data_IF_628168181633
#
_entry.id   IF_628168181633
#
_cell.length_a   1.000
_cell.length_b   1.000
_cell.length_c   1.000
_cell.angle_alpha   90.00
_cell.angle_beta   90.00
_cell.angle_gamma   90.00
#
_symmetry.space_group_name_H-M   'P 1'
#
loop_
_entity.id
_entity.type
_entity.pdbx_description
1 polymer ?
#
# COMPACT_ATOMS: atom_id res chain seq x y z
N UNK A 1 66.88 31.15 -19.59
CA UNK A 1 66.23 32.18 -21.03
C UNK A 1 65.13 31.07 -21.21
N UNK A 2 63.74 31.69 -20.84
CA UNK A 2 63.64 33.11 -21.44
C UNK A 2 62.56 34.00 -20.65
N UNK A 3 62.22 35.26 -20.62
CA UNK A 3 61.55 36.81 -20.04
C UNK A 3 60.27 35.81 -20.51
N UNK A 4 59.18 36.56 -19.32
CA UNK A 4 58.59 37.81 -19.25
C UNK A 4 57.54 37.83 -20.30
N UNK A 5 56.03 38.37 -19.57
CA UNK A 5 55.15 39.40 -19.94
C UNK A 5 53.97 38.27 -19.12
N UNK A 6 53.17 39.33 -18.22
CA UNK A 6 52.37 39.41 -17.69
C UNK A 6 50.83 39.43 -17.97
N UNK A 7 49.22 39.56 -17.07
CA UNK A 7 48.44 38.95 -17.30
C UNK A 7 47.07 39.92 -18.10
N UNK A 8 46.20 39.23 -18.53
CA UNK A 8 45.06 40.63 -19.26
C UNK A 8 43.93 40.19 -18.45
N UNK A 9 43.31 40.76 -17.74
CA UNK A 9 42.29 40.76 -16.89
C UNK A 9 40.96 41.07 -18.19
N UNK A 10 39.96 40.05 -17.74
CA UNK A 10 38.64 40.52 -18.92
C UNK A 10 37.29 40.30 -17.66
N UNK A 11 36.84 41.21 -17.31
CA UNK A 11 35.38 41.24 -16.45
C UNK A 11 34.78 40.78 -17.57
N UNK A 12 33.73 39.48 -16.53
CA UNK A 12 32.53 39.02 -17.01
C UNK A 12 31.71 39.77 -16.14
N UNK A 13 30.61 40.02 -15.94
CA UNK A 13 29.09 40.69 -15.39
C UNK A 13 28.66 39.69 -15.46
N UNK A 14 27.74 39.62 -13.90
CA UNK A 14 26.67 38.71 -13.85
C UNK A 14 25.77 39.07 -14.68
N UNK A 15 24.84 37.93 -15.28
CA UNK A 15 23.66 38.40 -15.88
C UNK A 15 22.72 37.80 -15.07
N UNK A 16 21.29 38.94 -15.02
CA UNK A 16 20.55 38.77 -13.85
C UNK A 16 19.69 38.27 -13.88
N UNK A 17 19.30 37.70 -12.83
CA UNK A 17 18.43 36.09 -12.49
C UNK A 17 16.92 36.65 -13.21
N UNK A 18 16.39 36.13 -14.17
CA UNK A 18 15.05 36.06 -14.23
C UNK A 18 14.44 34.77 -13.35
N UNK A 19 13.34 35.72 -12.60
CA UNK A 19 12.24 35.49 -12.30
C UNK A 19 11.43 35.16 -13.46
N UNK A 20 10.81 33.50 -13.12
CA UNK A 20 10.29 32.83 -14.11
C UNK A 20 8.35 33.36 -13.20
N UNK A 21 7.67 34.69 -13.42
CA UNK A 21 6.37 34.81 -13.08
C UNK A 21 4.95 33.94 -13.94
N UNK A 22 4.55 33.30 -12.75
CA UNK A 22 3.69 32.37 -13.64
C UNK A 22 2.69 33.63 -13.64
N UNK A 23 1.73 32.59 -14.70
CA UNK A 23 0.25 33.62 -15.45
C UNK A 23 -0.79 33.49 -14.22
N UNK A 24 -1.66 34.55 -14.37
CA UNK A 24 -2.58 34.45 -13.11
C UNK A 24 -3.54 33.54 -13.54
N UNK A 25 -4.57 32.64 -12.37
CA UNK A 25 -5.48 31.68 -12.73
C UNK A 25 -6.46 32.46 -12.85
N UNK A 26 -7.66 31.55 -14.15
CA UNK A 26 -8.88 32.32 -14.17
C UNK A 26 -9.81 31.68 -13.44
N UNK A 27 -10.67 32.09 -12.32
CA UNK A 27 -11.47 31.92 -11.76
C UNK A 27 -12.91 30.32 -12.40
N UNK A 28 -12.99 29.80 -11.49
CA UNK A 28 -13.43 28.33 -12.10
C UNK A 28 -14.98 29.06 -12.59
N UNK A 29 -15.06 28.01 -13.49
CA UNK A 29 -16.89 28.11 -14.08
C UNK A 29 -17.70 27.70 -13.12
N UNK A 30 -18.76 28.07 -12.42
CA UNK A 30 -19.83 27.45 -11.78
C UNK A 30 -20.62 26.78 -12.52
N UNK A 31 -20.60 25.38 -12.36
CA UNK A 31 -21.54 24.46 -13.00
C UNK A 31 -22.96 24.49 -12.14
N UNK A 32 -24.02 24.38 -12.95
CA UNK A 32 -25.00 24.25 -12.49
C UNK A 32 -25.48 23.17 -11.74
N UNK A 33 -26.34 23.59 -10.35
CA UNK A 33 -26.85 22.43 -9.58
C UNK A 33 -28.12 21.53 -9.90
N UNK A 34 -27.67 20.34 -10.04
CA UNK A 34 -28.91 18.94 -10.49
C UNK A 34 -29.09 19.19 -9.45
N UNK A 35 -31.07 18.97 -9.21
CA UNK A 35 -31.68 18.79 -8.27
C UNK A 35 -32.03 17.30 -8.49
N UNK A 36 -32.17 16.20 -6.76
CA UNK A 36 -32.26 15.72 -6.62
C UNK A 36 -33.85 14.99 -7.17
N UNK A 37 -33.46 13.89 -7.69
CA UNK A 37 -34.65 13.44 -7.64
C UNK A 37 -35.47 12.24 -6.49
N UNK A 38 -36.87 12.36 -6.37
CA UNK A 38 -37.95 12.16 -5.39
C UNK A 38 -37.06 10.48 -4.67
N UNK A 39 -36.91 9.83 -3.41
CA UNK A 39 -37.20 8.16 -3.73
C UNK A 39 -38.52 7.63 -4.17
N UNK A 40 -38.40 6.22 -4.29
CA UNK A 40 -39.43 5.68 -4.69
C UNK A 40 -40.00 5.23 -3.05
N UNK A 41 -41.65 4.90 -3.43
CA UNK A 41 -42.59 4.98 -2.41
C UNK A 41 -42.53 3.34 -1.61
N UNK A 42 -42.45 3.38 -0.62
CA UNK A 42 -42.66 2.02 0.50
C UNK A 42 -44.02 1.79 0.68
N UNK A 43 -45.06 0.56 -0.12
CA UNK A 43 -45.77 0.28 0.07
C UNK A 43 -45.78 -0.44 1.79
N UNK A 44 -46.85 -0.18 2.64
CA UNK A 44 -47.04 -1.19 3.99
C UNK A 44 -48.08 -1.73 3.56
N UNK A 45 -48.16 -3.20 4.03
CA UNK A 45 -48.58 -2.93 5.93
C UNK A 45 -49.12 -4.86 5.79
N UNK A 46 -48.91 -4.98 7.03
CA UNK A 46 -49.84 -5.98 8.01
C UNK A 46 -49.62 -6.88 8.78
N UNK A 47 -50.09 -7.11 9.77
CA UNK A 47 -49.51 -7.76 11.22
C UNK A 47 -48.98 -8.70 11.73
N UNK A 48 -48.27 -9.00 12.93
CA UNK A 48 -47.98 -9.63 13.85
C UNK A 48 -49.55 -10.30 14.56
N UNK A 49 -49.91 -11.42 14.99
CA UNK A 49 -49.59 -12.05 16.65
C UNK A 49 -50.05 -13.52 16.30
N UNK A 50 -49.25 -13.95 17.47
CA UNK A 50 -49.00 -15.13 17.95
C UNK A 50 -50.33 -15.36 19.34
N UNK A 51 -50.14 -16.59 20.08
CA UNK A 51 -49.57 -18.08 20.69
C UNK A 51 -50.65 -18.95 21.02
N UNK A 52 -50.14 -20.46 21.25
CA UNK A 52 -50.88 -20.92 21.91
C UNK A 52 -49.82 -22.49 22.57
N UNK A 53 -50.37 -22.20 24.03
CA UNK A 53 -49.27 -23.41 24.50
C UNK A 53 -50.15 -24.65 24.41
N UNK A 54 -49.82 -25.79 24.63
CA UNK A 54 -50.09 -26.86 25.75
C UNK A 54 -49.20 -28.26 25.68
N UNK A 55 -48.34 -28.47 26.47
CA UNK A 55 -48.45 -29.32 27.64
C UNK A 55 -48.33 -30.98 27.24
N UNK A 56 -47.92 -31.57 27.70
CA UNK A 56 -47.52 -33.38 27.25
C UNK A 56 -46.09 -33.74 27.45
N UNK A 57 -46.33 -34.44 28.91
CA UNK A 57 -45.16 -35.03 29.70
C UNK A 57 -45.23 -36.48 29.16
N UNK A 58 -44.29 -37.37 28.97
CA UNK A 58 -44.26 -38.65 28.38
C UNK A 58 -42.77 -39.26 28.99
N UNK A 59 -42.76 -40.16 30.42
CA UNK A 59 -41.43 -40.53 30.48
C UNK A 59 -41.52 -41.62 30.07
N UNK A 60 -40.06 -42.24 29.52
CA UNK A 60 -39.66 -43.69 28.52
C UNK A 60 -38.69 -43.86 28.16
N UNK A 61 -37.50 -44.61 29.22
CA UNK A 61 -36.38 -45.28 29.52
C UNK A 61 -35.16 -45.99 27.84
N UNK A 62 -34.48 -45.65 27.86
CA UNK A 62 -33.10 -46.74 27.83
C UNK A 62 -32.66 -46.70 26.22
N UNK A 63 -31.35 -46.48 25.96
CA UNK A 63 -30.68 -47.16 25.66
C UNK A 63 -29.56 -46.90 24.73
N UNK A 64 -28.31 -47.44 25.31
CA UNK A 64 -26.95 -47.75 23.97
C UNK A 64 -26.71 -46.71 23.03
N UNK A 65 -25.08 -46.06 23.11
CA UNK A 65 -24.78 -45.36 22.12
C UNK A 65 -23.13 -44.09 22.45
N UNK A 66 -22.22 -45.77 22.38
CA UNK A 66 -20.49 -44.55 22.72
C UNK A 66 -20.81 -43.55 21.96
N UNK A 67 -20.04 -42.18 22.17
CA UNK A 67 -19.36 -41.31 21.39
C UNK A 67 -18.47 -41.37 22.16
N UNK A 68 -16.92 -42.26 22.09
CA UNK A 68 -16.00 -41.25 22.81
C UNK A 68 -15.77 -39.74 22.25
N UNK A 69 -15.34 -38.96 22.98
CA UNK A 69 -15.13 -37.35 23.30
C UNK A 69 -13.81 -37.69 22.17
N UNK A 70 -13.60 -37.00 21.16
CA UNK A 70 -11.98 -37.03 20.46
C UNK A 70 -11.66 -35.95 20.97
N UNK A 71 -10.25 -36.09 21.68
CA UNK A 71 -9.64 -34.90 22.18
C UNK A 71 -9.33 -34.24 21.02
N UNK A 72 -9.23 -32.76 21.30
CA UNK A 72 -8.43 -32.12 19.75
C UNK A 72 -7.70 -32.04 18.77
N UNK A 73 -8.30 -31.97 17.97
CA UNK A 73 -7.05 -32.25 17.09
C UNK A 73 -6.29 -30.88 17.37
N UNK A 74 -4.85 -31.20 17.13
CA UNK A 74 -3.80 -29.87 17.28
C UNK A 74 -3.81 -29.48 15.94
N UNK A 75 -4.05 -28.02 16.09
CA UNK A 75 -3.81 -27.25 14.39
C UNK A 75 -2.77 -26.98 14.20
N UNK A 76 -2.03 -28.31 13.08
CA UNK A 76 -1.21 -27.81 12.20
C UNK A 76 -0.91 -26.82 11.80
N UNK A 77 -0.63 -25.71 11.95
CA UNK A 77 0.30 -24.50 11.16
C UNK A 77 0.37 -25.21 10.10
N UNK A 78 -0.31 -24.71 9.09
CA UNK A 78 -0.29 -25.21 7.31
C UNK A 78 1.30 -24.01 6.98
N UNK A 79 2.92 -24.66 6.79
CA UNK A 79 3.48 -24.21 6.46
C UNK A 79 3.75 -22.88 5.17
N UNK A 80 4.04 -21.84 5.43
CA UNK A 80 4.16 -20.65 3.73
C UNK A 80 4.31 -21.58 3.18
N UNK A 81 3.52 -21.64 1.73
CA UNK A 81 4.21 -22.53 0.64
C UNK A 81 4.50 -21.12 -0.22
N UNK A 82 5.63 -20.96 -0.79
CA UNK A 82 6.11 -20.37 -1.55
C UNK A 82 5.61 -20.20 -3.26
N UNK A 83 5.54 -21.73 -3.85
CA UNK A 83 5.17 -22.33 -5.30
C UNK A 83 3.76 -22.06 -5.39
N UNK A 84 2.83 -22.30 -4.12
CA UNK A 84 1.57 -22.24 -4.37
C UNK A 84 1.26 -20.76 -4.37
N UNK A 85 1.89 -19.54 -3.44
CA UNK A 85 1.77 -18.20 -3.86
C UNK A 85 1.93 -18.00 -5.00
N UNK A 86 3.30 -18.33 -5.82
CA UNK A 86 3.93 -18.02 -6.73
C UNK A 86 2.79 -18.24 -8.35
N UNK A 87 2.39 -19.67 -8.30
CA UNK A 87 1.44 -20.07 -9.07
C UNK A 87 -0.17 -19.36 -9.34
N UNK A 88 -0.26 -19.07 -8.19
CA UNK A 88 -1.52 -17.90 -7.68
C UNK A 88 -1.34 -16.03 -8.59
N UNK A 89 -0.04 -15.89 -8.22
CA UNK A 89 0.24 -14.76 -8.40
C UNK A 89 0.51 -14.58 -10.07
N UNK A 90 0.86 -15.87 -10.61
CA UNK A 90 1.43 -15.69 -11.70
C UNK A 90 -0.04 -16.11 -12.72
N UNK A 91 -0.72 -16.82 -12.69
CA UNK A 91 -2.16 -17.08 -13.19
C UNK A 91 -2.79 -15.65 -12.86
N UNK A 92 -3.11 -15.04 -11.65
CA UNK A 92 -4.61 -14.17 -11.68
C UNK A 92 -3.85 -13.01 -11.63
N UNK A 93 -2.62 -12.45 -11.77
CA UNK A 93 -2.29 -11.42 -11.55
C UNK A 93 -2.10 -10.65 -10.41
N UNK A 94 -3.00 -11.18 -9.06
CA UNK A 94 -3.04 -10.57 -7.90
C UNK A 94 -3.13 -11.42 -6.92
N UNK A 95 -2.75 -11.47 -5.73
CA UNK A 95 -2.73 -12.51 -4.64
C UNK A 95 -2.48 -11.76 -2.93
N UNK A 96 -3.62 -12.25 -2.48
CA UNK A 96 -4.09 -11.28 -0.74
C UNK A 96 -3.42 -12.46 0.08
N UNK A 97 -2.89 -11.70 0.89
CA UNK A 97 -2.02 -12.75 2.11
C UNK A 97 -2.64 -12.28 3.13
N UNK A 98 -2.98 -13.08 3.82
CA UNK A 98 -3.76 -13.07 5.33
C UNK A 98 -2.64 -12.45 6.34
N UNK A 99 -2.26 -11.99 7.52
CA UNK A 99 -1.21 -11.73 8.51
C UNK A 99 -0.53 -13.04 8.72
N UNK A 100 -1.66 -13.73 8.98
CA UNK A 100 -0.94 -15.05 9.77
C UNK A 100 -0.26 -16.10 8.66
N UNK A 101 -0.40 -16.18 7.11
CA UNK A 101 0.24 -16.50 6.32
C UNK A 101 1.14 -16.02 6.20
N UNK A 102 1.12 -14.73 6.39
CA UNK A 102 2.83 -13.54 6.56
C UNK A 102 3.72 -13.86 7.32
N UNK A 103 3.17 -13.61 8.29
CA UNK A 103 4.06 -13.95 9.65
C UNK A 103 4.57 -15.38 9.83
N UNK A 104 4.48 -16.26 9.37
CA UNK A 104 4.44 -17.52 8.97
C UNK A 104 5.81 -17.87 8.44
N UNK A 105 5.35 -17.16 6.78
CA UNK A 105 6.38 -17.03 6.08
C UNK A 105 7.71 -16.36 6.67
N UNK A 106 7.42 -15.19 7.53
CA UNK A 106 8.38 -14.07 7.87
C UNK A 106 9.34 -14.82 9.03
N UNK A 107 8.94 -15.87 9.80
CA UNK A 107 9.20 -16.35 10.85
C UNK A 107 9.01 -15.12 12.09
N UNK A 108 8.46 -14.51 12.19
CA UNK A 108 8.12 -13.67 13.05
C UNK A 108 7.47 -13.29 14.30
N UNK A 109 7.94 -13.46 15.57
CA UNK A 109 6.67 -13.21 16.40
C UNK A 109 6.33 -11.70 16.79
N UNK A 110 5.10 -11.80 17.27
CA UNK A 110 4.13 -10.68 17.72
C UNK A 110 4.45 -9.64 17.70
N UNK A 111 5.95 -9.51 18.80
CA UNK A 111 6.59 -8.63 19.26
C UNK A 111 6.80 -7.59 18.44
N UNK A 112 7.67 -7.88 17.45
CA UNK A 112 7.96 -7.20 16.62
C UNK A 112 7.76 -6.18 15.09
N UNK A 113 6.15 -6.64 15.93
CA UNK A 113 5.48 -5.93 14.52
C UNK A 113 4.87 -4.31 15.37
N UNK A 114 5.36 -4.39 16.74
CA UNK A 114 5.15 -3.10 17.36
C UNK A 114 6.11 -2.17 17.29
N UNK A 115 7.61 -2.66 17.31
CA UNK A 115 8.97 -2.32 16.94
C UNK A 115 8.73 -1.99 15.54
N UNK A 116 8.24 -2.35 14.49
CA UNK A 116 8.14 -2.40 12.81
C UNK A 116 7.37 -1.14 12.71
N UNK A 117 6.05 -0.95 13.19
CA UNK A 117 5.34 -0.20 13.35
C UNK A 117 5.81 1.31 13.62
N UNK A 118 6.36 1.28 14.71
CA UNK A 118 7.29 2.69 15.23
C UNK A 118 7.88 3.46 14.15
N UNK A 119 8.07 2.77 13.23
CA UNK A 119 9.22 3.14 12.02
C UNK A 119 7.84 4.58 11.15
N UNK A 120 6.84 4.27 11.25
CA UNK A 120 5.93 4.92 10.88
C UNK A 120 5.52 6.68 11.13
N UNK A 121 6.40 6.99 12.63
CA UNK A 121 6.12 7.69 13.56
C UNK A 121 7.22 8.87 13.08
N UNK A 122 8.44 8.23 12.61
CA UNK A 122 9.32 9.29 11.99
C UNK A 122 8.88 9.09 10.28
N UNK A 123 7.79 9.44 9.96
CA UNK A 123 8.36 9.72 8.13
C UNK A 123 8.23 11.43 7.97
N UNK A 124 8.88 11.62 7.00
CA UNK A 124 8.79 12.96 6.96
C UNK A 124 7.13 13.18 5.59
N UNK A 125 7.81 14.70 5.98
CA UNK A 125 6.06 15.18 4.84
C UNK A 125 6.43 15.24 3.88
N UNK A 126 5.29 14.49 2.97
CA UNK A 126 5.49 14.63 1.05
C UNK A 126 5.13 15.96 0.94
N UNK A 127 5.83 16.81 0.04
CA UNK A 127 6.06 18.03 -0.21
C UNK A 127 5.45 18.08 -1.71
N UNK A 128 4.87 16.70 -2.91
CA UNK A 128 4.55 16.94 -4.02
C UNK A 128 2.93 16.57 -4.09
N UNK A 129 2.79 15.63 -2.67
CA UNK A 129 0.54 15.54 -2.96
C UNK A 129 0.04 17.01 -2.16
N UNK A 130 0.68 17.68 -1.45
CA UNK A 130 0.20 19.24 -0.60
C UNK A 130 -0.76 19.66 -1.75
N UNK A 131 -0.78 20.20 -3.63
CA UNK A 131 -0.72 20.80 -4.19
C UNK A 131 -2.35 19.76 -4.61
N UNK A 132 -2.96 18.67 -4.00
CA UNK A 132 -3.77 17.69 -4.43
C UNK A 132 -5.12 17.26 -3.30
N UNK A 133 -4.55 18.59 -2.58
CA UNK A 133 -5.29 18.35 -1.10
C UNK A 133 -5.20 17.39 -0.20
N UNK A 134 -4.00 16.49 -0.57
CA UNK A 134 -3.96 15.37 0.48
C UNK A 134 -2.95 15.68 1.35
N UNK A 135 -2.75 15.02 2.34
CA UNK A 135 -1.35 15.13 3.41
C UNK A 135 -0.86 14.06 3.41
N UNK A 136 0.51 13.23 2.81
CA UNK A 136 0.58 12.31 3.14
C UNK A 136 2.39 12.36 3.76
N UNK A 137 2.97 11.44 4.11
CA UNK A 137 4.13 11.53 5.12
C UNK A 137 4.93 9.60 4.28
N UNK A 138 5.89 10.19 4.11
CA UNK A 138 6.82 8.98 3.38
C UNK A 138 7.99 9.18 3.47
N UNK A 139 9.26 8.16 3.39
CA UNK A 139 10.54 7.97 3.13
C UNK A 139 10.37 7.24 1.82
N UNK A 140 12.09 7.15 1.38
CA UNK A 140 11.91 5.94 0.60
C UNK A 140 13.60 5.76 0.73
N UNK A 141 14.33 4.44 0.11
CA UNK A 141 14.76 4.27 -0.48
C UNK A 141 15.19 3.05 -1.42
N UNK A 142 16.08 2.60 -2.10
CA UNK A 142 16.28 1.83 -2.96
C UNK A 142 17.68 0.23 -2.54
N UNK A 143 16.80 -1.32 -2.63
CA UNK A 143 18.05 -2.11 -2.28
C UNK A 143 18.31 -3.05 -3.88
N UNK A 144 19.59 -3.60 -3.68
CA UNK A 144 19.26 -4.78 -4.50
C UNK A 144 19.33 -5.80 -3.47
N UNK A 145 18.41 -7.05 -4.50
CA UNK A 145 18.40 -8.68 -3.99
C UNK A 145 18.83 -9.17 -4.73
N UNK A 146 19.41 -10.51 -4.22
CA UNK A 146 19.46 -11.92 -4.93
C UNK A 146 18.49 -12.64 -3.77
N UNK A 147 17.47 -13.12 -4.38
CA UNK A 147 17.06 -14.15 -3.12
C UNK A 147 17.28 -15.78 -3.29
N UNK A 148 18.30 -16.01 -4.17
CA UNK A 148 19.01 -17.16 -3.91
C UNK A 148 19.82 -17.33 -2.71
N UNK A 149 20.91 -16.18 -2.37
CA UNK A 149 21.74 -16.52 -1.34
C UNK A 149 21.38 -15.42 -0.44
N UNK A 150 19.97 -15.12 -0.51
CA UNK A 150 19.66 -13.96 0.60
C UNK A 150 20.36 -12.92 0.98
N UNK A 151 21.02 -12.25 -0.39
CA UNK A 151 21.40 -10.77 -0.40
C UNK A 151 20.77 -9.63 -0.39
N UNK A 152 21.07 -8.59 0.55
CA UNK A 152 20.15 -7.80 0.10
C UNK A 152 20.71 -6.45 0.76
N UNK A 153 21.40 -5.53 -0.42
CA UNK A 153 22.18 -4.57 -0.04
C UNK A 153 21.81 -3.24 -0.30
N UNK A 154 21.75 -2.20 0.17
CA UNK A 154 21.09 -0.86 0.47
C UNK A 154 21.59 -0.27 -0.94
N UNK A 155 21.29 0.27 -1.96
CA UNK A 155 21.74 0.95 -2.96
C UNK A 155 21.68 2.74 -2.65
N UNK A 156 22.26 3.71 -3.16
CA UNK A 156 22.91 4.94 -2.99
C UNK A 156 21.80 5.67 -3.47
N UNK A 157 21.19 6.11 -2.58
CA UNK A 157 19.71 6.88 -2.49
C UNK A 157 19.90 8.09 -3.63
N UNK A 158 19.06 8.10 -4.41
CA UNK A 158 18.96 8.64 -5.30
C UNK A 158 17.11 9.21 -5.11
N UNK A 159 17.12 10.70 -6.07
CA UNK A 159 15.46 11.29 -6.49
C UNK A 159 14.66 10.11 -6.99
N UNK A 160 13.59 9.92 -6.73
CA UNK A 160 12.97 8.82 -7.25
C UNK A 160 12.05 9.37 -8.73
N UNK A 161 12.20 8.98 -9.70
CA UNK A 161 11.21 8.98 -11.08
C UNK A 161 10.90 7.79 -11.06
N UNK A 162 9.67 7.55 -11.34
CA UNK A 162 8.66 7.21 -11.40
C UNK A 162 8.46 5.79 -12.47
N UNK A 163 8.98 4.50 -12.68
CA UNK A 163 9.66 3.69 -13.79
C UNK A 163 8.56 3.65 -14.67
N UNK A 164 8.56 4.03 -16.04
CA UNK A 164 7.67 3.64 -17.34
C UNK A 164 6.94 5.14 -17.16
N UNK A 165 7.47 6.23 -16.74
CA UNK A 165 6.82 7.50 -16.89
C UNK A 165 5.04 7.39 -16.70
N UNK A 166 4.95 6.33 -15.61
CA UNK A 166 3.21 5.63 -15.92
C UNK A 166 2.06 6.97 -14.93
N UNK A 167 3.23 7.86 -14.11
CA UNK A 167 2.24 8.25 -13.12
C UNK A 167 2.15 9.86 -13.64
N UNK A 168 0.57 10.00 -14.39
CA UNK A 168 0.00 11.34 -14.91
C UNK A 168 0.39 12.31 -14.28
N UNK A 169 0.26 12.60 -12.80
CA UNK A 169 0.61 13.92 -11.90
C UNK A 169 2.06 14.25 -12.00
N UNK A 170 3.17 13.29 -12.15
CA UNK A 170 4.48 13.76 -12.48
C UNK A 170 4.96 12.95 -13.50
N UNK A 171 4.64 13.59 -15.03
CA UNK A 171 5.86 13.07 -15.47
C UNK A 171 7.32 13.61 -15.48
N UNK A 172 7.83 13.00 -15.77
CA UNK A 172 9.55 12.91 -15.74
C UNK A 172 10.15 14.24 -14.62
N UNK A 173 9.29 14.01 -13.65
CA UNK A 173 9.61 14.95 -12.24
C UNK A 173 10.15 13.82 -11.03
N UNK A 174 12.05 14.37 -11.32
CA UNK A 174 12.16 14.02 -9.96
C UNK A 174 11.61 13.91 -8.72
N UNK A 175 11.59 13.42 -7.62
CA UNK A 175 10.55 13.53 -6.41
C UNK A 175 11.92 13.21 -5.35
N UNK A 176 12.64 14.46 -4.68
CA UNK A 176 13.40 13.91 -3.92
C UNK A 176 12.27 14.02 -2.38
N UNK A 177 12.16 12.60 -1.91
CA UNK A 177 12.29 12.43 -0.41
C UNK A 177 13.09 12.42 0.76
N UNK A 178 12.74 12.15 1.50
CA UNK A 178 13.63 11.76 2.68
C UNK A 178 13.97 10.25 2.75
N UNK A 179 15.43 9.75 2.87
CA UNK A 179 15.81 8.57 3.31
C UNK A 179 14.95 7.57 4.14
N UNK A 180 14.76 6.49 3.93
CA UNK A 180 14.89 6.00 5.12
C UNK A 180 15.71 6.07 6.81
N UNK A 181 15.59 5.71 7.98
CA UNK A 181 15.75 6.14 8.83
C UNK A 181 17.32 4.53 8.45
N UNK A 182 18.58 5.07 9.34
CA UNK A 182 19.34 4.05 9.96
C UNK A 182 18.37 2.57 10.49
N UNK A 183 17.88 2.95 11.52
CA UNK A 183 17.19 1.94 12.43
C UNK A 183 16.25 1.69 11.58
N UNK A 184 15.54 1.84 10.18
CA UNK A 184 14.71 1.04 9.32
C UNK A 184 15.61 0.42 8.23
N UNK A 185 16.54 0.92 7.86
CA UNK A 185 17.40 -0.13 6.90
C UNK A 185 17.71 -0.93 7.74
N UNK A 186 18.50 -1.29 8.70
CA UNK A 186 18.89 -2.46 9.88
C UNK A 186 17.35 -3.12 9.94
N UNK A 187 16.48 -2.78 9.72
CA UNK A 187 15.09 -3.45 10.43
C UNK A 187 14.97 -5.46 10.02
N UNK A 188 15.08 -6.17 10.86
CA UNK A 188 15.38 -7.76 10.77
C UNK A 188 13.62 -8.30 9.87
N UNK A 189 12.65 -7.32 10.32
CA UNK A 189 11.41 -7.56 9.25
C UNK A 189 11.50 -7.21 8.25
N UNK A 190 11.81 -5.94 7.80
CA UNK A 190 12.25 -5.28 6.05
C UNK A 190 12.75 -6.27 5.70
N UNK A 191 13.99 -6.65 5.92
CA UNK A 191 14.77 -7.55 5.17
C UNK A 191 14.66 -8.95 5.07
N UNK A 192 13.64 -9.70 6.02
CA UNK A 192 12.97 -11.00 5.79
C UNK A 192 11.54 -10.78 4.72
N UNK A 193 11.01 -9.39 4.73
CA UNK A 193 9.53 -8.87 3.67
C UNK A 193 11.02 -8.84 1.94
N UNK A 194 11.38 -7.83 2.30
CA UNK A 194 12.14 -7.50 0.80
C UNK A 194 12.20 -9.25 0.02
N UNK A 195 13.38 -10.28 1.04
CA UNK A 195 13.76 -11.73 0.63
C UNK A 195 12.30 -12.12 0.06
N UNK A 196 11.43 -12.19 0.90
CA UNK A 196 10.04 -13.15 0.53
C UNK A 196 9.55 -12.61 -0.67
N UNK A 197 9.59 -11.46 -0.94
CA UNK A 197 8.96 -10.12 -2.03
C UNK A 197 9.85 -10.63 -3.46
N UNK A 198 11.27 -10.68 -2.89
CA UNK A 198 12.16 -11.14 -4.12
C UNK A 198 12.00 -12.43 -4.57
N UNK A 199 11.55 -13.65 -3.42
CA UNK A 199 11.33 -15.39 -3.75
C UNK A 199 9.74 -15.19 -4.95
N UNK A 200 9.15 -14.19 -4.45
CA UNK A 200 7.67 -14.25 -4.82
C UNK A 200 7.90 -14.05 -6.09
N UNK A 201 8.39 -12.53 -6.62
CA UNK A 201 8.64 -12.23 -8.03
C UNK A 201 9.47 -13.16 -8.46
N UNK A 202 9.97 -13.88 -8.77
CA UNK A 202 10.13 -15.13 -9.62
C UNK A 202 9.29 -16.02 -10.61
N UNK A 203 7.78 -15.78 -9.84
CA UNK A 203 6.75 -16.08 -10.56
C UNK A 203 6.49 -15.05 -11.70
N UNK A 204 6.86 -14.06 -11.71
CA UNK A 204 6.69 -12.66 -12.88
C UNK A 204 7.86 -13.09 -13.51
N UNK A 205 9.24 -12.80 -13.55
CA UNK A 205 10.48 -12.73 -14.19
C UNK A 205 11.77 -13.94 -14.04
N UNK A 206 12.57 -14.23 -14.76
CA UNK A 206 13.67 -14.96 -14.27
C UNK A 206 15.02 -14.18 -14.19
N UNK A 207 15.04 -13.41 -13.36
CA UNK A 207 15.44 -12.37 -12.80
C UNK A 207 16.41 -12.94 -11.28
N UNK A 208 17.47 -13.01 -11.50
CA UNK A 208 18.66 -13.58 -10.63
C UNK A 208 18.67 -12.56 -8.92
N UNK A 209 18.87 -10.97 -9.97
CA UNK A 209 19.13 -10.36 -9.07
C UNK A 209 17.81 -8.51 -9.27
N UNK A 210 17.37 -8.20 -8.49
CA UNK A 210 16.01 -7.42 -8.39
C UNK A 210 16.32 -6.06 -7.87
N UNK A 211 16.08 -5.34 -8.44
CA UNK A 211 16.10 -3.49 -7.54
C UNK A 211 14.56 -3.48 -7.06
N UNK A 212 14.80 -3.20 -5.84
CA UNK A 212 13.23 -2.86 -5.12
C UNK A 212 13.22 -1.46 -4.52
N UNK A 213 12.31 -0.53 -4.98
CA UNK A 213 11.85 0.61 -4.61
C UNK A 213 11.27 0.22 -3.23
N UNK A 214 11.79 1.05 -1.98
CA UNK A 214 10.88 0.45 -0.52
C UNK A 214 10.05 2.14 -0.24
N UNK A 215 9.14 2.24 -0.04
CA UNK A 215 8.22 3.52 0.18
C UNK A 215 7.59 3.29 1.33
N UNK A 216 7.61 3.32 2.57
CA UNK A 216 6.54 3.38 3.91
C UNK A 216 6.23 4.76 3.63
N UNK A 217 4.54 4.92 3.52
CA UNK A 217 3.77 6.00 3.55
C UNK A 217 2.75 5.87 4.58
N UNK A 218 2.38 6.90 5.16
CA UNK A 218 1.33 7.55 5.82
C UNK A 218 0.76 8.35 5.18
N UNK A 219 -1.22 7.65 5.21
CA UNK A 219 -2.02 9.32 4.44
C UNK A 219 -2.27 9.44 5.44
N UNK A 220 -3.13 10.58 5.60
CA UNK A 220 -3.83 11.40 6.97
C UNK A 220 -4.69 12.32 5.91
N UNK A 221 -5.98 12.11 7.12
CA UNK A 221 -7.53 12.72 6.26
C UNK A 221 -7.16 13.56 7.98
N UNK A 222 -8.08 14.82 7.34
CA UNK A 222 -8.56 15.49 8.91
C UNK A 222 -9.65 16.50 8.32
N UNK A 223 -10.49 17.10 8.92
CA UNK A 223 -11.07 18.60 8.20
C UNK A 223 -10.33 19.16 7.14
N UNK A 224 -8.52 19.45 6.97
CA UNK A 224 -8.42 20.22 5.96
C UNK A 224 -7.44 19.32 5.15
N UNK A 225 -8.02 17.64 5.20
CA UNK A 225 -6.82 17.07 4.06
C UNK A 225 -8.24 15.84 3.55
N UNK A 226 -8.19 15.58 2.36
CA UNK A 226 -8.83 14.60 1.59
C UNK A 226 -8.82 12.79 2.47
N UNK A 227 -7.07 12.51 2.16
CA UNK A 227 -7.05 11.21 3.13
C UNK A 227 -6.51 10.47 1.88
N UNK A 228 -6.38 11.04 0.98
CA UNK A 228 -6.57 10.19 -0.47
C UNK A 228 -4.93 9.60 -0.92
N UNK A 229 -5.31 8.55 -0.87
CA UNK A 229 -4.21 7.64 -1.44
C UNK A 229 -3.32 7.94 -2.45
N UNK A 230 -4.11 7.57 -3.45
CA UNK A 230 -3.65 7.68 -4.89
C UNK A 230 -4.44 9.07 -5.32
N UNK A 231 -4.09 9.94 -5.54
CA UNK A 231 -5.00 11.04 -6.23
C UNK A 231 -4.63 11.48 -7.44
N UNK A 232 -3.44 10.40 -8.02
CA UNK A 232 -3.95 10.08 -9.41
C UNK A 232 -4.89 8.84 -9.92
N UNK A 233 -5.93 8.33 -9.38
CA UNK A 233 -6.48 7.81 -9.15
C UNK A 233 -6.19 6.12 -9.86
N UNK A 234 -7.00 5.31 -10.70
CA UNK A 234 -6.34 3.93 -10.91
C UNK A 234 -5.26 4.36 -11.60
N UNK A 235 -4.17 3.44 -11.25
CA UNK A 235 -2.51 3.60 -12.13
C UNK A 235 -2.24 2.15 -12.50
N UNK A 236 -0.52 2.09 -12.63
CA UNK A 236 -0.28 1.47 -12.54
C UNK A 236 1.88 1.91 -12.24
N UNK A 237 2.69 1.31 -11.49
CA UNK A 237 3.74 1.88 -10.97
C UNK A 237 4.74 1.88 -12.25
N UNK A 238 5.07 0.79 -13.28
CA UNK A 238 5.65 0.42 -14.55
C UNK A 238 6.41 -0.33 -13.60
N UNK A 239 6.35 -0.72 -13.12
CA UNK A 239 7.47 -2.51 -12.74
C UNK A 239 6.41 -3.77 -13.30
N UNK A 240 8.08 -4.62 -12.44
CA UNK A 240 7.14 -5.96 -12.56
C UNK A 240 6.24 -6.14 -11.45
N UNK A 241 6.34 -6.30 -10.39
CA UNK A 241 5.78 -6.49 -8.79
C UNK A 241 5.78 -5.40 -8.32
N UNK A 242 4.19 -4.66 -8.05
CA UNK A 242 3.72 -4.04 -6.80
C UNK A 242 3.68 -4.40 -5.71
N UNK A 243 3.40 -4.19 -4.61
CA UNK A 243 3.06 -4.37 -3.17
C UNK A 243 2.61 -3.23 -2.31
N UNK A 244 1.47 -3.75 -1.45
CA UNK A 244 0.94 -2.87 0.01
C UNK A 244 0.71 -4.22 0.77
N UNK A 245 1.94 -3.82 1.96
CA UNK A 245 2.20 -4.09 3.22
C UNK A 245 1.36 -3.67 4.02
N UNK A 246 0.30 -4.33 4.44
CA UNK A 246 -0.55 -3.20 5.46
C UNK A 246 0.00 -2.75 7.07
N UNK A 247 0.18 -1.90 7.69
CA UNK A 247 1.05 -1.53 8.71
C UNK A 247 -0.02 -1.13 9.77
N UNK A 248 -1.31 -0.16 9.34
CA UNK A 248 -2.35 0.10 10.74
C UNK A 248 -2.83 0.78 10.24
N UNK A 249 -4.00 1.31 10.69
CA UNK A 249 -4.96 2.74 10.56
C UNK A 249 -5.65 3.13 11.89
N UNK A 250 -5.37 4.09 12.16
CA UNK A 250 -6.17 4.79 13.54
C UNK A 250 -6.83 5.65 13.00
N UNK A 251 -8.12 5.99 13.77
CA UNK A 251 -9.26 6.72 13.34
C UNK A 251 -10.01 6.90 12.25
N UNK A 252 -9.82 5.34 11.28
CA UNK A 252 -9.93 5.55 9.93
C UNK A 252 -10.85 4.86 9.47
N UNK A 253 -11.99 4.79 8.35
CA UNK A 253 -12.63 4.31 7.83
C UNK A 253 -12.34 4.43 6.09
N UNK A 254 -13.09 3.55 5.30
CA UNK A 254 -12.57 4.11 4.03
C UNK A 254 -11.87 3.45 3.77
N UNK A 255 -10.35 3.41 2.75
CA UNK A 255 -9.36 3.09 2.02
C UNK A 255 -9.22 1.57 1.44
N UNK A 256 -10.23 1.44 0.95
CA UNK A 256 -10.56 0.06 -0.06
C UNK A 256 -10.14 0.09 -0.87
N UNK A 257 -9.16 -1.41 -1.25
CA UNK A 257 -8.37 -1.53 -1.94
C UNK A 257 -9.11 -1.85 -3.54
N UNK A 258 -9.03 -1.59 -5.05
CA UNK A 258 -9.40 -2.18 -5.89
C UNK A 258 -7.71 -2.39 -6.98
N UNK A 259 -8.30 -3.89 -7.25
CA UNK A 259 -7.21 -3.98 -8.60
C UNK A 259 -8.31 -4.53 -9.28
N UNK A 260 -7.85 -4.20 -10.66
CA UNK A 260 -8.58 -4.46 -11.93
C UNK A 260 -7.79 -4.95 -13.22
N UNK A 261 -7.99 -5.73 -14.05
CA UNK A 261 -7.24 -6.27 -15.31
C UNK A 261 -7.15 -4.79 -15.72
N UNK A 262 -5.55 -5.04 -16.98
CA UNK A 262 -5.77 -3.64 -17.75
C UNK A 262 -7.03 -3.28 -18.78
N UNK A 263 -8.27 -4.46 -18.91
CA UNK A 263 -9.27 -4.33 -19.47
C UNK A 263 -10.25 -3.20 -18.85
N UNK A 264 -9.64 -3.11 -17.62
CA UNK A 264 -11.23 -2.45 -16.62
C UNK A 264 -11.46 -3.24 -15.50
N UNK A 265 -11.86 -5.07 -16.18
CA UNK A 265 -12.02 -6.07 -15.22
C UNK A 265 -12.01 -5.93 -13.57
N UNK A 266 -12.44 -6.20 -13.05
CA UNK A 266 -12.38 -5.99 -11.27
C UNK A 266 -11.60 -7.81 -10.81
N UNK A 267 -10.34 -7.92 -10.46
CA UNK A 267 -10.03 -9.26 -10.00
C UNK A 267 -10.02 -8.69 -8.38
N UNK A 268 -9.61 -7.80 -7.52
CA UNK A 268 -10.13 -7.82 -6.37
C UNK A 268 -10.58 -6.56 -5.53
N UNK A 269 -11.37 -6.51 -4.89
CA UNK A 269 -11.74 -4.99 -4.03
C UNK A 269 -12.18 -5.70 -2.84
N UNK A 270 -11.02 -4.95 -1.83
CA UNK A 270 -11.00 -5.28 -0.28
C UNK A 270 -10.56 -4.29 0.52
N UNK A 271 -10.96 -3.78 1.81
CA UNK A 271 -9.99 -2.80 2.51
C UNK A 271 -9.44 -3.75 3.41
N UNK A 272 -7.83 -3.21 3.27
CA UNK A 272 -6.84 -3.67 3.86
C UNK A 272 -7.32 -3.27 5.28
N UNK A 273 -7.36 -4.15 6.60
CA UNK A 273 -7.33 -3.90 7.61
C UNK A 273 -7.01 -4.48 9.30
N UNK A 274 -6.21 -6.17 8.63
CA UNK A 274 -5.31 -5.92 9.87
C UNK A 274 -3.79 -6.29 9.55
N UNK A 275 -3.04 -5.72 10.29
CA UNK A 275 -1.85 -5.47 10.41
C UNK A 275 -1.18 -6.48 9.85
N UNK A 276 0.20 -6.83 9.09
CA UNK A 276 0.47 -7.77 8.42
C UNK A 276 0.04 -8.52 7.44
N UNK A 277 -1.78 -7.62 6.51
CA UNK A 277 -1.59 -7.91 5.63
C UNK A 277 -1.00 -7.69 4.32
N UNK A 278 -0.90 -8.63 3.47
CA UNK A 278 0.23 -8.00 2.18
C UNK A 278 -0.61 -8.03 0.39
N UNK A 279 -0.87 -7.45 0.02
CA UNK A 279 -1.57 -7.71 -1.54
C UNK A 279 0.23 -7.82 -2.36
N UNK A 280 -0.15 -8.54 -3.18
CA UNK A 280 0.88 -8.48 -4.27
C UNK A 280 0.37 -8.77 -5.55
N UNK A 281 0.82 -7.81 -6.71
CA UNK A 281 -0.07 -7.39 -8.13
C UNK A 281 1.54 -7.85 -8.78
N UNK A 282 1.07 -8.85 -10.16
CA UNK A 282 1.57 -8.31 -11.30
C UNK A 282 1.49 -6.80 -11.61
N UNK A 283 2.35 -5.71 -11.71
CA UNK A 283 1.94 -4.46 -12.40
C UNK A 283 1.76 -4.48 -13.37
N UNK A 284 2.47 -5.28 -14.06
CA UNK A 284 2.16 -5.29 -15.81
C UNK A 284 0.96 -5.73 -16.52
N UNK A 285 -0.08 -6.30 -15.70
CA UNK A 285 -1.14 -6.85 -15.86
C UNK A 285 -2.50 -6.19 -15.50
N UNK A 286 -2.18 -5.63 -14.14
CA UNK A 286 -3.18 -4.77 -13.28
C UNK A 286 -3.08 -3.67 -13.53
N UNK A 287 -3.77 -2.98 -12.89
CA UNK A 287 -4.34 -1.50 -12.50
C UNK A 287 -4.82 -1.31 -11.19
N UNK A 288 -4.81 -0.55 -10.00
CA UNK A 288 -4.85 -0.23 -8.92
C UNK A 288 -5.24 0.68 -8.36
N UNK A 289 -5.75 1.27 -7.21
CA UNK A 289 -6.39 2.00 -6.83
C UNK A 289 -6.85 1.88 -5.33
N UNK A 290 -6.41 3.08 -4.17
CA UNK A 290 -7.35 2.70 -2.89
C UNK A 290 -7.80 3.76 -2.78
N UNK A 291 -9.23 3.62 -2.12
CA UNK A 291 -10.25 5.15 -2.07
C UNK A 291 -9.97 5.90 -0.85
N UNK A 292 -10.43 7.09 -0.66
CA UNK A 292 -9.73 7.96 0.40
C UNK A 292 -10.28 7.43 1.47
N UNK A 293 -9.41 7.40 2.87
CA UNK A 293 -10.03 7.31 4.04
C UNK A 293 -10.71 8.59 4.36
N UNK A 294 -11.58 8.40 5.84
CA UNK A 294 -12.68 8.91 6.50
C UNK A 294 -12.10 8.86 7.84
N UNK A 295 -12.22 10.40 8.96
CA UNK A 295 -11.97 9.97 10.17
C UNK A 295 -13.36 9.55 10.82
N UNK A 296 -13.29 8.63 11.52
CA UNK A 296 -14.92 7.63 11.97
C UNK A 296 -14.77 8.68 13.10
N UNK A 297 -13.81 9.28 13.92
CA UNK A 297 -14.35 10.72 14.81
C UNK A 297 -13.26 12.02 14.04
N UNK A 298 -14.79 13.21 13.76
CA UNK A 298 -13.94 14.07 12.95
C UNK A 298 -13.45 15.35 13.54
N UNK A 299 -13.62 15.02 14.63
CA UNK A 299 -12.57 15.86 15.88
C UNK A 299 -10.47 15.46 15.82
N UNK A 300 -10.34 14.03 15.44
CA UNK A 300 -9.04 13.83 15.10
C UNK A 300 -9.04 13.30 13.95
N UNK A 301 -7.44 13.31 13.67
CA UNK A 301 -7.00 13.06 12.43
C UNK A 301 -7.40 11.47 12.03
N UNK A 302 -7.01 11.07 10.78
CA UNK A 302 -7.21 9.52 10.89
C UNK A 302 -5.37 9.09 9.42
N UNK A 303 -5.38 8.05 10.08
CA UNK A 303 -4.36 7.70 9.77
C UNK A 303 -3.89 6.15 9.00
N UNK A 304 -3.83 5.83 7.95
CA UNK A 304 -3.48 4.86 6.98
C UNK A 304 -1.96 4.62 6.32
N UNK A 305 -1.37 3.47 7.38
CA UNK A 305 0.00 3.51 6.69
C UNK A 305 -0.09 2.08 6.27
N UNK A 306 1.07 1.86 5.25
CA UNK A 306 1.39 0.96 4.25
C UNK A 306 2.40 1.03 4.01
N UNK A 307 3.57 -0.13 3.72
CA UNK A 307 4.72 -0.57 2.93
C UNK A 307 4.44 -0.42 1.47
N UNK A 308 4.48 0.35 0.47
CA UNK A 308 4.62 0.21 -0.66
C UNK A 308 6.16 -0.49 -1.35
N UNK A 309 6.43 -1.97 -1.83
CA UNK A 309 7.27 -1.80 -2.18
C UNK A 309 7.22 -2.48 -4.07
N UNK A 310 7.95 -2.09 -4.49
CA UNK A 310 8.09 -2.47 -6.27
C UNK A 310 9.05 -2.88 -6.46
N UNK A 311 9.24 -4.13 -7.40
CA UNK A 311 10.26 -4.93 -7.97
C UNK A 311 10.55 -4.80 -9.56
N UNK A 312 11.98 -4.56 -10.01
CA UNK A 312 12.30 -4.28 -11.23
C UNK A 312 13.37 -5.46 -11.46
N UNK A 313 13.74 -6.39 -12.34
CA UNK A 313 14.62 -6.78 -12.73
C UNK A 313 16.20 -5.90 -12.90
N UNK A 314 17.17 -6.04 -11.99
CA UNK A 314 17.90 -5.36 -11.66
C UNK A 314 19.43 -5.60 -13.29
#
# INVERSE_FOLDING_TARGET
MCAHCGPRSTDARPDGGRQFRLPPRRPPRRRPRRTPSPPPAISGSGPHRPPLHSTGTGVGDNNRGGVRARKGRASVKARFDTTTTQVALAEEGVCLLPPDTVNAALGIEPSRWTRFAAHWDDLADDPYVAAHGTRRQRRYDRFSLTPANGELDPLPHTPFIQPGHTNPLYPDVERHFAPLTAEFQSEPLMRALLLLLGRLASALDDAATWTSYVHPMRVIASADSQGDPTPEGRHRDGVTLVTSFFVGRRNATGGTTTVVTSAGEPLLTTALDQPGTLLLCDDRRTLHQVSAIQPTDPARPAFRDALVTTLVPA
#
